data_IF_368876447574
#
_entry.id   IF_368876447574
#
_cell.length_a   1.000
_cell.length_b   1.000
_cell.length_c   1.000
_cell.angle_alpha   90.00
_cell.angle_beta   90.00
_cell.angle_gamma   90.00
#
_symmetry.space_group_name_H-M   'P 1'
#
loop_
_entity.id
_entity.type
_entity.pdbx_description
1 polymer ?
#
# COMPACT_ATOMS: atom_id res chain seq x y z
N UNK A 1 -7.50 7.27 0.33
CA UNK A 1 -8.21 7.11 -0.29
C UNK A 1 -9.70 7.24 -0.22
N UNK A 2 -10.40 7.12 0.95
CA UNK A 2 -11.54 7.68 1.29
C UNK A 2 -12.08 9.04 0.89
N UNK A 3 -11.06 9.94 1.04
CA UNK A 3 -11.21 11.12 0.67
C UNK A 3 -11.46 11.61 -0.64
N UNK A 4 -10.82 11.12 -1.28
CA UNK A 4 -10.92 10.67 -2.80
C UNK A 4 -12.06 10.15 -3.54
N UNK A 5 -12.61 9.56 -2.72
CA UNK A 5 -14.07 8.69 -3.40
C UNK A 5 -14.73 10.08 -3.03
N UNK A 6 -15.25 10.81 -2.05
CA UNK A 6 -16.12 11.56 -1.53
C UNK A 6 -15.23 12.82 -3.03
N UNK A 7 -14.73 13.37 -3.01
CA UNK A 7 -14.16 14.23 -3.84
C UNK A 7 -14.58 13.73 -5.28
N UNK A 8 -14.28 13.09 -5.40
CA UNK A 8 -14.56 12.13 -7.44
C UNK A 8 -16.57 12.35 -7.41
N UNK A 9 -17.09 11.51 -6.21
CA UNK A 9 -18.25 11.47 -6.20
C UNK A 9 -19.22 12.74 -6.58
N UNK A 10 -18.60 13.67 -6.18
CA UNK A 10 -19.29 14.85 -6.11
C UNK A 10 -19.37 15.93 -7.34
N UNK A 11 -18.30 15.50 -8.56
CA UNK A 11 -17.93 15.97 -9.70
C UNK A 11 -19.00 15.05 -10.57
N UNK A 12 -19.99 14.84 -10.83
CA UNK A 12 -20.85 14.06 -11.46
C UNK A 12 -20.49 12.81 -11.85
N UNK A 13 -19.60 12.31 -11.56
CA UNK A 13 -19.19 10.88 -11.85
C UNK A 13 -19.40 9.91 -10.60
N UNK A 14 -19.46 9.00 -10.92
CA UNK A 14 -19.49 7.50 -9.88
C UNK A 14 -17.96 7.02 -9.61
N UNK A 15 -17.95 7.14 -8.43
CA UNK A 15 -16.99 6.75 -7.82
C UNK A 15 -16.79 5.69 -6.66
N UNK A 16 -16.33 4.12 -6.54
CA UNK A 16 -16.43 3.48 -5.38
C UNK A 16 -15.10 3.24 -5.39
N UNK A 17 -14.56 2.71 -4.39
CA UNK A 17 -13.86 2.19 -3.28
C UNK A 17 -14.08 0.37 -3.06
N UNK A 18 -12.67 0.08 -3.51
CA UNK A 18 -12.63 -1.53 -2.95
C UNK A 18 -11.21 -1.59 -2.44
N UNK A 19 -11.19 -2.43 -1.64
CA UNK A 19 -10.18 -3.14 -0.54
C UNK A 19 -9.98 -4.43 -1.42
N UNK A 20 -8.63 -5.02 -1.82
CA UNK A 20 -8.45 -5.99 -2.34
C UNK A 20 -7.68 -6.74 -2.00
N UNK A 21 -7.28 -6.74 -0.53
CA UNK A 21 -6.05 -7.43 0.14
C UNK A 21 -6.58 -9.02 0.68
N UNK A 22 -7.92 -9.50 0.65
CA UNK A 22 -8.29 -10.56 0.60
C UNK A 22 -8.60 -11.30 -0.58
N UNK A 23 -8.26 -11.01 -1.74
CA UNK A 23 -8.70 -11.25 -2.70
C UNK A 23 -7.32 -12.28 -3.57
N UNK A 24 -7.99 -13.24 -4.06
CA UNK A 24 -6.81 -14.65 -4.12
C UNK A 24 -7.47 -14.79 -5.44
N UNK A 25 -8.08 -14.73 -6.78
CA UNK A 25 -8.66 -15.21 -8.07
C UNK A 25 -9.11 -13.39 -8.71
N UNK A 26 -8.87 -13.88 -9.82
CA UNK A 26 -9.42 -12.67 -11.22
C UNK A 26 -11.26 -13.25 -10.93
N UNK A 27 -11.96 -14.10 -10.57
CA UNK A 27 -13.36 -13.88 -10.10
C UNK A 27 -13.95 -13.26 -8.88
N UNK A 28 -12.66 -13.35 -7.71
CA UNK A 28 -13.18 -12.58 -6.73
C UNK A 28 -13.06 -10.74 -6.81
N UNK A 29 -12.21 -10.53 -7.63
CA UNK A 29 -12.01 -9.21 -8.19
C UNK A 29 -13.06 -8.79 -8.81
N UNK A 30 -13.26 -9.11 -9.87
CA UNK A 30 -14.53 -9.20 -10.37
C UNK A 30 -16.03 -9.21 -9.72
N UNK A 31 -16.20 -9.72 -9.12
CA UNK A 31 -16.99 -9.96 -7.82
C UNK A 31 -17.31 -8.35 -6.87
N UNK A 32 -16.23 -8.17 -6.62
CA UNK A 32 -15.62 -6.81 -5.46
C UNK A 32 -16.05 -5.81 -6.84
N UNK A 33 -15.55 -5.54 -7.32
CA UNK A 33 -16.17 -4.71 -8.66
C UNK A 33 -17.35 -4.50 -8.45
N UNK A 34 -17.91 -5.36 -9.55
CA UNK A 34 -19.69 -5.17 -9.21
C UNK A 34 -20.19 -4.96 -8.15
N UNK A 35 -20.29 -6.10 -6.84
CA UNK A 35 -20.78 -5.76 -5.68
C UNK A 35 -20.72 -3.91 -5.24
N UNK A 36 -19.62 -3.42 -5.82
CA UNK A 36 -19.21 -1.50 -5.08
C UNK A 36 -19.86 -0.99 -6.11
N UNK A 37 -20.28 -0.95 -7.59
CA UNK A 37 -20.84 -0.42 -7.98
C UNK A 37 -22.57 -0.79 -7.74
N UNK A 38 -23.11 -1.89 -7.55
CA UNK A 38 -23.99 -1.88 -7.00
C UNK A 38 -24.78 -1.93 -6.20
N UNK A 39 -23.92 -1.45 -5.18
CA UNK A 39 -23.55 -0.43 -3.91
C UNK A 39 -24.17 0.54 -3.81
N UNK A 40 -23.74 1.83 -5.06
CA UNK A 40 -23.85 2.45 -4.98
C UNK A 40 -25.02 3.50 -5.60
N UNK A 41 -25.23 4.24 -4.66
CA UNK A 41 -26.78 4.93 -4.37
C UNK A 41 -26.75 5.65 -5.66
N UNK A 42 -26.25 6.29 -6.98
CA UNK A 42 -26.37 6.25 -8.36
C UNK A 42 -26.73 5.29 -9.30
N UNK A 43 -26.25 4.10 -9.08
CA UNK A 43 -26.33 3.06 -9.63
C UNK A 43 -27.94 2.12 -8.82
N UNK A 44 -28.47 2.27 -8.40
CA UNK A 44 -29.54 2.02 -7.58
C UNK A 44 -31.13 2.91 -8.01
N UNK A 45 -30.29 3.92 -8.29
CA UNK A 45 -31.50 4.94 -8.64
C UNK A 45 -31.18 5.25 -10.43
N UNK A 46 -30.78 4.71 -11.09
CA UNK A 46 -30.08 4.34 -12.25
C UNK A 46 -31.00 3.55 -13.14
N UNK A 47 -32.52 3.59 -13.68
CA UNK A 47 -32.98 2.18 -13.95
C UNK A 47 -31.89 1.25 -14.98
N UNK A 48 -31.47 1.80 -16.16
CA UNK A 48 -30.97 1.48 -17.19
C UNK A 48 -29.58 0.14 -17.24
N UNK A 49 -28.80 0.83 -16.04
CA UNK A 49 -27.61 -0.35 -15.69
C UNK A 49 -28.48 -1.14 -14.84
N UNK A 50 -29.31 -1.04 -13.97
CA UNK A 50 -29.84 -2.33 -13.42
C UNK A 50 -30.21 -3.31 -14.42
N UNK A 51 -31.00 -2.91 -15.32
CA UNK A 51 -31.70 -3.44 -16.41
C UNK A 51 -30.93 -4.21 -17.29
N UNK A 52 -29.98 -3.49 -17.72
CA UNK A 52 -28.44 -4.17 -18.61
C UNK A 52 -27.81 -5.95 -17.80
N UNK A 53 -27.60 -5.19 -16.40
CA UNK A 53 -27.30 -6.27 -15.57
C UNK A 53 -28.29 -7.17 -15.70
N UNK A 54 -29.48 -7.32 -15.56
CA UNK A 54 -30.29 -8.07 -15.54
C UNK A 54 -31.07 -8.86 -16.56
N UNK A 55 -30.82 -8.32 -18.06
CA UNK A 55 -30.43 -9.20 -19.07
C UNK A 55 -29.39 -9.79 -19.50
N UNK A 56 -27.92 -9.36 -19.17
CA UNK A 56 -26.96 -9.90 -19.32
C UNK A 56 -26.71 -11.46 -17.92
N UNK A 57 -27.19 -10.94 -17.15
CA UNK A 57 -26.84 -11.89 -15.91
C UNK A 57 -28.39 -12.44 -15.50
N UNK A 58 -28.42 -14.05 -15.23
CA UNK A 58 -29.36 -14.54 -14.47
C UNK A 58 -28.91 -14.44 -12.81
N UNK A 59 -28.67 -14.12 -12.82
CA UNK A 59 -28.12 -13.92 -10.76
C UNK A 59 -28.30 -12.73 -10.10
N UNK A 60 -28.71 -11.89 -11.34
CA UNK A 60 -29.31 -10.23 -11.18
C UNK A 60 -30.76 -10.50 -10.60
N UNK A 61 -31.56 -11.58 -11.53
CA UNK A 61 -32.73 -11.54 -11.06
C UNK A 61 -33.63 -11.45 -9.68
N UNK A 62 -32.70 -11.89 -8.66
CA UNK A 62 -33.30 -11.84 -7.23
C UNK A 62 -33.68 -10.55 -6.88
N UNK A 63 -34.64 -10.00 -6.05
CA UNK A 63 -35.12 -9.02 -5.80
C UNK A 63 -34.31 -8.01 -4.61
N UNK A 64 -33.81 -6.95 -5.07
CA UNK A 64 -32.85 -6.39 -3.74
C UNK A 64 -34.25 -6.28 -2.45
N UNK A 65 -34.89 -6.84 -2.36
CA UNK A 65 -36.09 -6.76 -1.21
C UNK A 65 -35.57 -7.33 -0.01
N UNK A 66 -35.05 -6.11 1.16
CA UNK A 66 -35.30 -6.43 2.73
C UNK A 66 -35.40 -7.72 3.34
N UNK A 67 -33.99 -8.36 3.36
CA UNK A 67 -33.66 -9.28 4.08
C UNK A 67 -32.37 -9.54 4.82
N UNK A 68 -31.67 -8.94 5.74
CA UNK A 68 -29.99 -9.15 6.37
C UNK A 68 -29.24 -8.72 5.19
N UNK A 69 -29.19 -7.46 4.64
CA UNK A 69 -28.47 -7.03 3.60
C UNK A 69 -26.76 -7.66 3.90
N UNK A 70 -26.77 -8.21 5.04
CA UNK A 70 -25.26 -9.08 4.95
C UNK A 70 -25.22 -10.03 4.08
N UNK A 71 -26.09 -11.08 4.32
CA UNK A 71 -26.65 -12.67 3.88
C UNK A 71 -27.25 -12.37 2.60
N UNK A 72 -27.62 -11.76 1.74
CA UNK A 72 -27.73 -10.92 0.50
C UNK A 72 -26.80 -10.86 -0.46
N UNK A 73 -26.07 -10.09 0.12
CA UNK A 73 -24.95 -9.66 -0.31
C UNK A 73 -23.55 -10.43 -0.49
N UNK A 74 -23.63 -11.76 0.70
CA UNK A 74 -22.44 -12.84 0.39
C UNK A 74 -23.28 -13.66 -0.52
N UNK A 75 -24.46 -14.43 -0.70
CA UNK A 75 -25.57 -15.27 -1.43
C UNK A 75 -25.22 -14.42 -3.41
N UNK A 76 -25.43 -13.24 -3.08
CA UNK A 76 -25.45 -12.52 -4.45
C UNK A 76 -23.91 -12.97 -5.21
N UNK A 77 -22.90 -12.27 -4.16
CA UNK A 77 -21.21 -12.74 -4.58
C UNK A 77 -21.15 -13.93 -5.11
N UNK A 78 -21.25 -14.86 -3.99
CA UNK A 78 -21.12 -16.49 -4.39
C UNK A 78 -21.86 -16.75 -5.87
N UNK A 79 -23.11 -16.27 -6.31
CA UNK A 79 -23.44 -16.94 -7.45
C UNK A 79 -23.20 -16.14 -8.82
N UNK A 80 -22.10 -14.77 -8.04
CA UNK A 80 -21.79 -14.30 -9.26
C UNK A 80 -20.36 -14.92 -9.57
N UNK A 81 -19.34 -15.12 -8.55
CA UNK A 81 -18.34 -15.96 -8.43
C UNK A 81 -18.49 -17.65 -9.40
N UNK A 82 -19.51 -18.31 -8.85
CA UNK A 82 -19.74 -19.51 -9.65
C UNK A 82 -20.14 -19.26 -10.95
N UNK A 83 -20.47 -18.06 -11.24
CA UNK A 83 -21.08 -17.68 -13.12
C UNK A 83 -19.74 -17.47 -13.27
N UNK A 84 -18.91 -16.81 -13.22
CA UNK A 84 -17.77 -16.03 -13.20
C UNK A 84 -16.46 -17.81 -13.47
N UNK A 85 -16.60 -18.92 -12.65
CA UNK A 85 -15.41 -19.68 -12.51
C UNK A 85 -15.00 -20.00 -13.68
N UNK A 86 -15.93 -20.79 -15.05
CA UNK A 86 -15.10 -21.26 -16.48
C UNK A 86 -15.12 -20.07 -17.54
N UNK A 87 -15.35 -19.11 -17.00
CA UNK A 87 -15.36 -18.44 -18.42
C UNK A 87 -15.05 -16.99 -17.89
N UNK A 88 -14.05 -16.59 -16.83
CA UNK A 88 -14.50 -14.80 -16.12
C UNK A 88 -14.23 -13.84 -17.33
N UNK A 89 -13.22 -14.30 -17.84
CA UNK A 89 -12.51 -13.19 -19.04
C UNK A 89 -13.87 -13.01 -20.60
N UNK A 90 -15.16 -13.47 -20.87
CA UNK A 90 -15.78 -13.28 -21.68
C UNK A 90 -17.12 -12.35 -20.66
N UNK A 91 -17.37 -13.10 -19.52
CA UNK A 91 -18.19 -12.52 -18.36
C UNK A 91 -18.19 -11.10 -18.29
N UNK A 92 -16.53 -10.97 -17.53
CA UNK A 92 -15.53 -9.74 -17.81
C UNK A 92 -16.00 -9.16 -18.70
N UNK A 93 -15.83 -8.80 -20.05
CA UNK A 93 -15.93 -8.28 -21.34
C UNK A 93 -17.49 -8.07 -21.01
N UNK A 94 -18.34 -8.79 -20.80
CA UNK A 94 -19.93 -8.37 -20.93
C UNK A 94 -20.03 -7.40 -19.40
N UNK A 95 -19.63 -7.55 -18.69
CA UNK A 95 -19.37 -6.63 -17.40
C UNK A 95 -19.25 -5.11 -17.73
N UNK A 96 -18.27 -4.83 -18.49
CA UNK A 96 -17.27 -3.40 -19.01
C UNK A 96 -18.37 -3.13 -19.92
N UNK A 97 -18.87 -3.83 -21.12
CA UNK A 97 -19.93 -2.68 -21.91
C UNK A 97 -20.75 -2.72 -21.11
N UNK A 98 -21.59 -2.87 -20.14
CA UNK A 98 -22.57 -2.21 -19.32
C UNK A 98 -22.21 -1.22 -18.54
N UNK A 99 -20.87 -1.22 -18.26
CA UNK A 99 -20.20 -0.03 -17.62
C UNK A 99 -19.83 1.01 -18.68
N UNK A 100 -19.26 0.68 -20.13
CA UNK A 100 -19.46 1.78 -20.78
C UNK A 100 -20.25 2.39 -21.50
N UNK A 101 -21.37 1.80 -21.35
CA UNK A 101 -22.34 2.10 -21.30
C UNK A 101 -23.40 3.40 -20.56
N UNK A 102 -22.55 3.68 -19.61
CA UNK A 102 -22.49 4.74 -18.38
C UNK A 102 -22.11 5.77 -19.12
N UNK A 103 -22.97 6.80 -19.32
CA UNK A 103 -23.11 8.77 -19.71
C UNK A 103 -21.86 9.16 -18.85
N UNK A 104 -21.55 8.93 -17.32
CA UNK A 104 -20.76 9.54 -16.37
C UNK A 104 -19.31 8.62 -16.41
N UNK A 105 -18.50 9.79 -16.11
CA UNK A 105 -16.84 8.86 -15.55
C UNK A 105 -17.47 7.59 -14.77
N UNK A 106 -16.86 6.55 -14.83
CA UNK A 106 -16.63 5.57 -13.13
C UNK A 106 -15.15 5.85 -13.38
N UNK A 107 -14.92 5.60 -11.81
CA UNK A 107 -13.57 5.64 -10.90
C UNK A 107 -13.65 4.34 -10.07
N UNK A 108 -12.51 3.45 -10.13
CA UNK A 108 -12.72 2.50 -9.53
C UNK A 108 -11.27 2.79 -8.60
N UNK A 109 -11.65 2.95 -7.23
CA UNK A 109 -10.05 3.15 -6.41
C UNK A 109 -10.00 1.61 -5.44
N UNK A 110 -8.96 1.80 -6.25
CA UNK A 110 -8.87 -0.18 -5.59
C UNK A 110 -7.24 0.17 -4.24
N UNK A 111 -7.07 -0.35 -3.52
CA UNK A 111 -6.43 -0.36 -2.00
C UNK A 111 -5.72 -1.61 -1.97
N UNK A 112 -4.61 -1.99 -1.93
CA UNK A 112 -3.37 -3.66 -1.47
C UNK A 112 -3.68 -3.83 -2.83
N UNK A 113 -3.81 -3.22 -4.47
CA UNK A 113 -3.53 -4.44 -5.20
C UNK A 113 -2.62 -4.81 -5.69
N UNK A 114 -1.29 -4.56 -5.64
CA UNK A 114 0.06 -5.26 -5.14
C UNK A 114 -0.32 -6.89 -4.31
N UNK A 115 -0.64 -6.78 -3.10
CA UNK A 115 -1.11 -7.80 -2.54
C UNK A 115 -2.48 -8.97 -3.06
N UNK A 116 -3.35 -8.31 -3.85
CA UNK A 116 -4.53 -8.95 -4.71
C UNK A 116 -3.42 -9.58 -5.67
N UNK A 117 -2.80 -8.93 -6.45
CA UNK A 117 -2.05 -9.78 -7.77
C UNK A 117 -1.02 -11.35 -7.01
N UNK A 118 -0.56 -10.34 -5.88
CA UNK A 118 0.48 -11.49 -5.11
C UNK A 118 -0.28 -12.84 -4.54
N UNK A 119 -1.24 -12.35 -4.27
CA UNK A 119 -2.25 -13.56 -3.74
C UNK A 119 -2.59 -14.58 -5.05
N UNK A 120 -2.97 -14.14 -6.00
CA UNK A 120 -3.64 -15.15 -7.36
C UNK A 120 -2.46 -16.41 -7.42
N UNK A 121 -3.42 -16.85 -8.58
CA UNK A 121 -2.20 -18.21 -9.04
C UNK A 121 -1.42 -16.93 -9.93
N UNK A 122 -0.04 -17.61 -10.37
CA UNK A 122 0.67 -16.70 -11.02
C UNK A 122 0.19 -16.91 -12.74
N UNK A 123 -0.64 -17.78 -13.20
CA UNK A 123 -1.14 -18.30 -14.33
C UNK A 123 -2.29 -17.20 -14.43
N UNK A 124 -3.17 -17.02 -13.18
CA UNK A 124 -4.59 -16.03 -13.25
C UNK A 124 -4.22 -15.03 -13.11
N UNK A 125 -3.17 -14.31 -12.33
CA UNK A 125 -2.35 -13.17 -12.00
C UNK A 125 -1.81 -12.63 -13.34
N UNK A 126 -1.50 -13.51 -14.72
CA UNK A 126 -1.05 -12.95 -15.63
C UNK A 126 -2.25 -12.38 -16.73
N UNK A 127 -3.05 -13.53 -16.75
CA UNK A 127 -4.07 -13.36 -17.58
C UNK A 127 -5.16 -12.11 -17.16
N UNK A 128 -5.47 -12.06 -15.57
CA UNK A 128 -5.83 -11.16 -15.23
C UNK A 128 -5.14 -9.45 -15.25
N UNK A 129 -3.88 -9.33 -15.04
CA UNK A 129 -3.54 -8.20 -15.80
C UNK A 129 -3.36 -7.72 -17.11
N UNK A 130 -3.18 -8.88 -18.00
CA UNK A 130 -3.09 -8.44 -19.48
C UNK A 130 -5.09 -8.25 -20.11
N UNK A 131 -5.60 -8.62 -19.17
CA UNK A 131 -7.01 -8.45 -19.49
C UNK A 131 -7.81 -6.93 -18.87
N UNK A 132 -7.10 -6.63 -17.55
CA UNK A 132 -6.50 -5.31 -16.86
C UNK A 132 -6.20 -4.21 -17.75
N UNK A 133 -5.54 -4.48 -18.27
CA UNK A 133 -4.69 -3.75 -19.15
C UNK A 133 -5.49 -3.23 -20.26
N UNK A 134 -5.68 -3.84 -20.85
CA UNK A 134 -6.90 -4.05 -22.01
C UNK A 134 -7.97 -3.19 -21.68
N UNK A 135 -8.60 -3.81 -20.68
CA UNK A 135 -9.90 -2.33 -19.59
C UNK A 135 -9.35 -1.22 -19.78
N UNK A 136 -8.32 -0.89 -19.18
CA UNK A 136 -7.93 0.50 -19.23
C UNK A 136 -7.73 0.90 -20.43
N UNK A 137 -7.15 0.69 -21.47
CA UNK A 137 -6.90 0.95 -22.82
C UNK A 137 -8.04 1.17 -23.69
N UNK A 138 -9.44 0.53 -23.56
CA UNK A 138 -10.25 0.77 -24.40
C UNK A 138 -11.30 1.37 -23.94
N UNK A 139 -11.93 1.78 -22.83
CA UNK A 139 -12.58 2.31 -21.95
C UNK A 139 -12.11 3.71 -21.88
N UNK A 140 -12.94 4.56 -22.19
CA UNK A 140 -12.92 6.07 -22.42
C UNK A 140 -13.27 6.67 -21.01
N UNK A 141 -14.58 5.88 -20.36
CA UNK A 141 -15.05 6.38 -19.50
C UNK A 141 -15.05 5.83 -18.12
N UNK A 142 -13.44 4.87 -17.81
CA UNK A 142 -13.50 4.06 -17.14
C UNK A 142 -12.35 4.52 -16.56
N UNK A 143 -11.58 4.94 -15.22
CA UNK A 143 -10.76 5.46 -14.45
C UNK A 143 -10.52 4.64 -13.58
N UNK A 144 -8.67 3.89 -13.00
CA UNK A 144 -8.67 3.59 -11.79
C UNK A 144 -7.39 4.00 -11.10
N UNK A 145 -7.03 4.04 -9.75
CA UNK A 145 -6.87 4.90 -9.02
C UNK A 145 -6.37 3.43 -8.07
N UNK A 146 -5.26 2.60 -8.58
CA UNK A 146 -4.64 1.59 -7.53
C UNK A 146 -3.66 1.91 -6.79
N UNK A 147 -3.87 1.78 -5.45
CA UNK A 147 -2.89 1.77 -4.73
C UNK A 147 -1.99 0.96 -3.77
N UNK A 148 -1.24 0.42 -3.25
CA UNK A 148 -0.20 -0.51 -2.37
C UNK A 148 0.69 0.17 -1.77
N UNK A 149 0.92 -0.29 -0.23
CA UNK A 149 2.04 -0.70 0.72
C UNK A 149 3.53 -0.90 0.24
N UNK A 150 3.36 -1.79 -0.91
CA UNK A 150 4.53 -2.33 -1.73
C UNK A 150 4.33 -2.17 -3.28
N UNK A 151 5.56 -1.99 -3.53
CA UNK A 151 6.25 -1.42 -4.74
C UNK A 151 5.37 -2.94 -5.85
N UNK A 152 4.41 -1.80 -6.49
CA UNK A 152 3.60 -3.22 -8.15
C UNK A 152 4.48 -3.47 -8.95
N UNK A 153 5.86 -3.02 -9.10
CA UNK A 153 7.05 -3.20 -10.42
C UNK A 153 7.29 -4.86 -10.13
N UNK A 154 7.47 -5.12 -8.91
CA UNK A 154 8.13 -6.36 -8.33
C UNK A 154 7.11 -7.25 -8.57
N UNK A 155 5.84 -7.19 -7.97
CA UNK A 155 4.85 -8.00 -7.85
C UNK A 155 4.53 -8.47 -9.55
N UNK A 156 4.58 -7.37 -10.24
CA UNK A 156 3.83 -7.47 -12.18
C UNK A 156 4.93 -8.24 -12.53
N UNK A 157 6.51 -8.22 -12.18
CA UNK A 157 7.93 -8.81 -12.71
C UNK A 157 7.92 -10.76 -12.73
N UNK A 158 7.37 -11.15 -11.90
CA UNK A 158 7.56 -12.69 -11.71
C UNK A 158 6.27 -12.90 -13.31
N UNK A 159 4.99 -12.54 -13.28
CA UNK A 159 3.84 -12.87 -13.54
C UNK A 159 3.46 -12.30 -15.40
N UNK A 160 3.90 -10.81 -15.25
CA UNK A 160 3.42 -10.96 -16.60
C UNK A 160 4.57 -9.50 -17.51
N UNK A 161 5.14 -8.76 -16.23
CA UNK A 161 6.07 -7.81 -16.74
C UNK A 161 5.45 -6.26 -16.48
N UNK A 162 6.64 -5.43 -16.39
CA UNK A 162 6.24 -4.07 -16.30
C UNK A 162 5.40 -3.61 -17.45
N UNK A 163 5.20 -4.03 -18.36
CA UNK A 163 4.62 -4.07 -19.62
C UNK A 163 3.20 -3.95 -19.59
N UNK A 164 2.47 -4.52 -18.49
CA UNK A 164 0.89 -4.88 -17.83
C UNK A 164 0.35 -3.51 -17.21
N UNK A 165 1.26 -2.24 -16.63
CA UNK A 165 1.19 -1.32 -16.07
C UNK A 165 1.47 -0.13 -16.48
N UNK A 166 2.66 -0.62 -17.37
CA UNK A 166 3.57 0.98 -18.23
C UNK A 166 2.40 2.05 -18.41
N UNK A 167 1.07 1.59 -18.28
CA UNK A 167 -0.16 2.90 -18.63
C UNK A 167 -0.31 3.82 -17.61
N UNK A 168 -0.09 2.83 -16.49
CA UNK A 168 -0.43 4.14 -15.01
C UNK A 168 0.35 5.02 -15.28
N UNK A 169 -0.29 6.38 -14.66
CA UNK A 169 0.88 7.43 -14.15
C UNK A 169 0.63 7.09 -12.87
N UNK A 170 2.59 7.01 -12.33
CA UNK A 170 2.87 6.69 -11.38
C UNK A 170 2.70 8.42 -10.14
N UNK A 171 2.18 7.87 -8.78
CA UNK A 171 2.42 9.17 -8.13
C UNK A 171 2.86 8.29 -6.67
N UNK A 172 4.26 8.61 -6.60
CA UNK A 172 4.74 8.56 -5.24
C UNK A 172 3.87 9.27 -3.87
N UNK A 173 3.60 8.95 -3.02
CA UNK A 173 3.78 9.39 -1.66
C UNK A 173 4.07 9.24 -0.44
N UNK A 174 5.02 10.26 -0.21
CA UNK A 174 6.38 10.17 0.65
C UNK A 174 5.76 10.80 2.02
N UNK A 175 6.99 11.14 3.10
CA UNK A 175 5.89 11.47 4.38
C UNK A 175 5.53 12.72 4.11
N UNK A 176 5.57 13.48 6.03
CA UNK A 176 4.98 15.27 5.08
C UNK A 176 6.17 16.37 4.82
N UNK A 177 6.05 17.07 4.24
CA UNK A 177 7.07 18.14 4.25
C UNK A 177 7.08 19.02 5.39
N UNK A 178 8.45 19.27 6.23
CA UNK A 178 8.36 19.67 7.26
C UNK A 178 7.43 20.10 7.77
N UNK A 179 7.10 21.44 7.43
CA UNK A 179 6.41 22.56 7.68
C UNK A 179 5.17 22.33 7.96
N UNK A 180 4.82 21.09 7.57
CA UNK A 180 3.19 20.26 7.34
C UNK A 180 3.55 19.09 8.58
N UNK A 181 4.40 18.89 8.59
CA UNK A 181 4.40 17.95 10.04
C UNK A 181 4.80 18.72 11.26
N UNK A 182 5.38 20.19 11.09
CA UNK A 182 5.27 21.12 12.39
C UNK A 182 3.78 21.29 12.45
N UNK A 183 3.02 22.04 11.62
CA UNK A 183 1.85 22.24 11.60
C UNK A 183 1.18 21.00 12.49
N UNK A 184 1.20 19.83 11.44
CA UNK A 184 0.09 18.32 12.85
C UNK A 184 0.70 18.50 14.36
N UNK A 185 2.20 18.64 14.28
CA UNK A 185 2.31 18.40 15.86
C UNK A 185 1.94 19.52 16.33
N UNK A 186 1.72 20.64 16.53
CA UNK A 186 1.29 21.95 16.65
C UNK A 186 -0.14 21.93 17.19
N UNK A 187 -0.70 20.98 16.28
CA UNK A 187 -2.01 21.24 16.23
C UNK A 187 -2.73 20.27 17.02
N UNK A 188 -1.93 18.90 16.96
CA UNK A 188 -2.09 17.61 17.75
C UNK A 188 -2.11 18.35 19.64
N UNK A 189 -0.89 19.36 20.02
CA UNK A 189 -0.67 19.62 21.16
C UNK A 189 -1.87 20.27 21.81
N UNK A 190 -2.11 21.28 20.87
CA UNK A 190 -3.53 22.27 21.05
C UNK A 190 -4.54 21.58 21.25
N UNK A 191 -4.74 20.51 20.62
CA UNK A 191 -6.16 19.59 20.39
C UNK A 191 -6.54 18.55 22.03
N UNK A 192 -4.91 18.54 22.33
CA UNK A 192 -4.82 18.02 23.96
C UNK A 192 -4.32 19.17 24.93
N UNK A 193 -4.40 20.48 24.58
CA UNK A 193 -4.45 21.61 25.79
C UNK A 193 -3.11 21.28 26.04
N UNK A 194 -1.66 20.58 25.78
CA UNK A 194 -0.59 20.73 26.13
C UNK A 194 0.41 22.15 25.61
N UNK A 195 1.40 22.46 26.42
CA UNK A 195 2.15 23.40 25.84
C UNK A 195 2.99 23.29 24.61
N UNK A 196 3.04 23.83 23.66
CA UNK A 196 3.75 23.52 22.92
C UNK A 196 4.93 24.20 22.57
N UNK A 197 6.15 24.05 21.88
CA UNK A 197 7.32 25.42 22.02
C UNK A 197 7.73 24.57 20.64
N UNK A 198 8.19 25.64 19.85
CA UNK A 198 9.00 24.87 18.26
C UNK A 198 10.03 23.63 18.37
N UNK A 199 10.42 24.13 19.95
CA UNK A 199 11.98 23.23 20.17
C UNK A 199 11.62 21.44 20.32
N UNK A 200 10.45 21.60 20.96
CA UNK A 200 9.73 20.34 21.38
C UNK A 200 9.06 19.76 19.96
N UNK A 201 8.30 20.58 18.84
CA UNK A 201 8.09 20.15 17.10
C UNK A 201 9.57 19.74 16.58
N UNK A 202 10.50 20.87 16.44
CA UNK A 202 11.63 20.11 16.20
C UNK A 202 12.68 19.01 17.09
N UNK A 203 12.32 18.44 18.23
CA UNK A 203 12.84 17.26 19.14
C UNK A 203 12.04 15.86 18.46
N UNK A 204 10.51 16.15 18.24
CA UNK A 204 10.02 14.95 17.86
C UNK A 204 10.23 14.40 16.46
N UNK A 205 10.38 16.03 15.75
CA UNK A 205 10.66 15.39 14.51
C UNK A 205 12.38 15.10 13.77
N UNK A 206 13.03 15.45 14.73
CA UNK A 206 14.19 14.80 14.71
C UNK A 206 14.49 13.30 15.01
N UNK A 207 13.66 12.93 16.00
CA UNK A 207 13.37 11.74 16.10
C UNK A 207 12.77 10.49 14.98
N UNK A 208 11.76 11.24 14.08
CA UNK A 208 11.17 10.41 13.43
C UNK A 208 12.11 10.38 12.47
N UNK A 209 13.00 11.78 11.94
CA UNK A 209 13.87 11.54 10.94
C UNK A 209 12.70 12.59 9.56
N UNK A 210 14.25 12.60 8.97
CA UNK A 210 13.88 14.01 7.54
C UNK A 210 12.13 13.63 6.75
N UNK A 211 12.22 12.75 6.56
CA UNK A 211 11.28 11.97 5.59
C UNK A 211 10.16 12.00 6.35
N UNK A 212 9.48 12.84 7.96
CA UNK A 212 8.52 13.06 8.56
C UNK A 212 7.45 12.03 8.45
N UNK A 213 7.42 10.66 8.26
CA UNK A 213 6.29 9.22 7.90
C UNK A 213 5.06 10.07 8.77
N UNK A 214 4.04 10.15 8.35
CA UNK A 214 2.81 10.20 9.07
C UNK A 214 2.63 9.42 10.22
N UNK A 215 2.64 8.00 9.98
CA UNK A 215 2.95 6.67 10.98
C UNK A 215 3.49 7.02 11.90
N UNK A 216 4.77 7.29 11.78
CA UNK A 216 5.78 7.57 12.78
C UNK A 216 5.49 8.87 13.99
N UNK A 217 5.27 10.25 13.24
CA UNK A 217 4.83 11.48 13.87
C UNK A 217 3.47 10.39 15.44
N UNK A 218 2.37 9.47 14.46
CA UNK A 218 1.52 9.51 15.50
C UNK A 218 1.90 8.40 15.90
N UNK A 219 2.79 7.78 16.20
CA UNK A 219 3.07 6.24 17.26
C UNK A 219 4.64 7.51 17.89
N UNK A 220 4.63 8.86 17.53
CA UNK A 220 5.82 9.48 18.67
C UNK A 220 4.63 10.44 19.56
N UNK A 221 3.55 10.77 18.94
CA UNK A 221 2.00 11.87 19.71
C UNK A 221 1.92 10.90 20.18
N UNK A 222 1.40 9.61 20.10
CA UNK A 222 0.92 8.33 21.10
C UNK A 222 1.48 7.84 21.88
N UNK A 223 2.25 7.60 22.02
CA UNK A 223 3.85 7.49 23.29
C UNK A 223 4.14 8.76 24.25
N UNK A 224 3.95 9.83 23.41
CA UNK A 224 3.79 11.47 24.37
C UNK A 224 2.61 11.13 25.27
N UNK A 225 1.44 10.82 24.49
CA UNK A 225 0.17 11.22 25.15
C UNK A 225 0.37 9.62 26.24
N UNK A 226 0.59 8.83 26.21
CA UNK A 226 0.41 7.96 26.76
C UNK A 226 1.62 8.05 28.53
N UNK A 227 2.88 8.68 28.40
CA UNK A 227 3.71 8.80 29.28
C UNK A 227 2.72 10.45 30.19
N UNK A 228 2.15 11.12 29.50
CA UNK A 228 1.75 12.37 30.15
C UNK A 228 0.66 11.72 31.05
N UNK A 229 -0.16 10.83 30.53
CA UNK A 229 -1.37 10.97 31.12
C UNK A 229 -0.97 9.67 32.67
N UNK A 230 0.34 8.81 32.15
CA UNK A 230 0.49 8.14 32.99
C UNK A 230 1.09 8.57 34.26
N UNK A 231 2.03 9.53 34.20
CA UNK A 231 2.71 9.70 35.58
C UNK A 231 2.77 11.74 35.38
N UNK A 232 1.90 12.31 34.73
CA UNK A 232 1.36 13.62 35.11
C UNK A 232 2.40 14.39 34.61
N UNK A 233 3.28 14.16 33.66
CA UNK A 233 4.63 14.78 33.72
C UNK A 233 4.82 15.89 32.84
N UNK A 234 5.51 17.13 32.98
CA UNK A 234 5.47 17.92 31.96
C UNK A 234 6.68 17.53 30.36
N UNK A 235 5.86 17.54 29.06
CA UNK A 235 6.71 17.17 27.83
C UNK A 235 7.27 18.28 27.37
N UNK A 236 9.07 17.62 27.77
CA UNK A 236 9.81 18.47 27.27
C UNK A 236 11.00 17.43 26.38
N UNK A 237 11.80 18.48 26.04
CA UNK A 237 13.25 17.50 25.11
C UNK A 237 13.39 16.10 25.47
N UNK A 238 14.02 16.09 27.12
CA UNK A 238 14.11 15.03 27.82
C UNK A 238 13.20 13.68 27.89
N UNK A 239 12.19 14.32 28.04
CA UNK A 239 11.03 13.21 27.71
C UNK A 239 10.86 12.31 26.43
N UNK A 240 11.07 13.32 25.41
CA UNK A 240 11.05 13.00 24.24
C UNK A 240 12.25 11.99 23.61
N UNK A 241 13.46 12.16 24.34
CA UNK A 241 14.50 11.27 23.93
C UNK A 241 13.76 10.28 24.80
N UNK A 242 13.64 10.19 26.16
CA UNK A 242 13.60 8.96 26.67
C UNK A 242 12.73 8.01 26.28
N UNK A 243 11.40 8.56 25.49
CA UNK A 243 10.28 7.88 25.01
C UNK A 243 10.91 7.13 23.42
N UNK A 244 11.72 8.22 22.90
CA UNK A 244 12.42 7.73 21.47
C UNK A 244 13.17 6.27 22.02
N UNK A 245 13.58 6.36 22.97
CA UNK A 245 15.39 5.34 22.71
C UNK A 245 14.50 4.36 23.84
N UNK A 246 13.56 4.28 24.84
CA UNK A 246 13.19 3.37 25.87
C UNK A 246 11.76 2.49 25.35
N UNK A 247 11.20 3.45 24.61
CA UNK A 247 9.65 2.90 24.42
C UNK A 247 9.61 2.45 23.20
N UNK A 248 9.37 3.67 21.90
CA UNK A 248 9.60 3.52 20.43
C UNK A 248 10.64 2.44 20.17
N UNK A 249 11.86 2.25 20.32
CA UNK A 249 12.65 1.61 20.03
C UNK A 249 13.40 0.33 21.36
N UNK A 250 12.59 0.69 22.17
CA UNK A 250 12.63 -0.55 23.30
C UNK A 250 11.42 -1.84 22.71
N UNK A 251 11.84 -2.52 23.68
CA UNK A 251 10.95 -3.78 23.76
C UNK A 251 9.25 -3.86 23.33
N UNK A 252 8.81 -2.52 23.60
CA UNK A 252 7.06 -2.08 23.66
C UNK A 252 6.84 -1.91 22.36
N UNK A 253 7.66 -0.99 21.99
CA UNK A 253 7.40 -0.33 20.57
C UNK A 253 8.11 -1.50 19.42
N UNK A 254 8.89 -2.48 19.42
CA UNK A 254 9.42 -3.64 18.38
C UNK A 254 7.94 -3.51 17.58
N UNK A 255 6.69 -3.52 17.87
CA UNK A 255 5.89 -4.45 16.78
C UNK A 255 5.48 -3.44 16.25
N UNK A 256 5.83 -2.07 16.04
CA UNK A 256 5.61 -1.41 15.38
C UNK A 256 6.02 -1.33 13.87
N UNK A 257 7.28 -1.64 13.92
CA UNK A 257 8.07 -1.77 12.94
C UNK A 257 8.13 -3.33 12.29
N UNK A 258 7.86 -4.40 13.05
CA UNK A 258 8.41 -5.92 12.59
C UNK A 258 7.33 -6.21 11.02
N UNK A 259 6.47 -5.39 11.04
CA UNK A 259 5.89 -5.92 9.83
C UNK A 259 7.06 -5.31 8.70
N UNK A 260 7.81 -4.10 8.40
CA UNK A 260 8.83 -3.83 7.56
C UNK A 260 9.54 -5.17 7.27
N UNK A 261 10.46 -6.19 8.11
CA UNK A 261 10.56 -7.10 8.27
C UNK A 261 10.26 -8.46 7.87
N UNK A 262 8.73 -8.59 8.07
CA UNK A 262 7.86 -9.38 7.62
C UNK A 262 7.77 -9.18 5.86
N UNK A 263 7.53 -8.25 6.07
CA UNK A 263 7.29 -8.27 4.06
C UNK A 263 8.17 -8.32 3.08
N UNK A 264 9.49 -8.18 4.00
CA UNK A 264 10.99 -8.88 3.36
C UNK A 264 10.44 -10.44 2.81
N UNK A 265 10.13 -11.36 4.22
CA UNK A 265 10.40 -12.24 4.17
C UNK A 265 9.15 -12.80 2.90
N UNK A 266 7.90 -12.45 2.53
CA UNK A 266 6.62 -12.54 1.80
C UNK A 266 6.94 -11.83 0.19
N UNK A 267 7.56 -11.06 0.10
CA UNK A 267 7.93 -10.64 -1.33
C UNK A 267 8.80 -10.66 -2.01
N UNK A 268 10.10 -11.08 -1.19
CA UNK A 268 11.75 -11.06 -1.46
C UNK A 268 11.95 -12.36 -1.75
N UNK A 269 10.81 -13.22 -2.42
CA UNK A 269 11.13 -14.67 -2.95
C UNK A 269 11.41 -14.98 -3.89
N UNK A 270 12.16 -14.10 -4.69
CA UNK A 270 12.85 -14.23 -6.06
C UNK A 270 14.52 -14.82 -5.75
N UNK A 271 14.98 -15.87 -6.66
CA UNK A 271 16.25 -16.69 -6.71
C UNK A 271 15.85 -17.66 -5.32
N UNK A 272 14.83 -18.30 -5.37
CA UNK A 272 14.70 -19.33 -3.50
C UNK A 272 15.06 -18.64 -2.51
N UNK A 273 14.52 -17.37 -2.71
CA UNK A 273 14.77 -16.92 -1.34
C UNK A 273 16.02 -16.44 -0.85
N UNK A 274 17.21 -16.39 -1.87
CA UNK A 274 18.12 -15.60 -2.13
C UNK A 274 18.11 -13.98 -1.55
N UNK A 275 16.95 -13.73 -2.42
CA UNK A 275 17.03 -12.36 -2.50
C UNK A 275 16.66 -11.45 -1.25
N UNK A 276 15.77 -12.11 -0.46
CA UNK A 276 15.23 -11.66 0.65
C UNK A 276 16.52 -11.80 1.40
N UNK A 277 17.83 -12.64 1.88
CA UNK A 277 18.74 -12.81 2.54
C UNK A 277 20.03 -11.44 2.16
N UNK A 278 19.83 -11.28 0.87
CA UNK A 278 20.63 -10.02 -0.02
C UNK A 278 20.00 -9.17 0.49
N UNK A 279 18.99 -8.75 0.54
CA UNK A 279 17.92 -7.66 1.21
C UNK A 279 18.20 -7.20 2.54
N UNK A 280 18.27 -8.38 3.45
CA UNK A 280 18.58 -8.36 5.12
C UNK A 280 19.68 -8.22 5.16
N UNK A 281 20.98 -8.31 4.50
CA UNK A 281 22.09 -8.29 4.83
C UNK A 281 22.72 -6.79 3.91
N UNK A 282 21.78 -6.20 3.10
CA UNK A 282 22.44 -4.62 2.25
C UNK A 282 21.70 -4.19 3.71
N UNK A 283 19.99 -4.06 4.00
CA UNK A 283 20.17 -3.02 4.72
C UNK A 283 20.44 -3.25 6.42
N UNK A 284 21.18 -4.52 6.55
CA UNK A 284 22.10 -4.64 8.13
C UNK A 284 23.01 -3.74 7.83
N UNK A 285 23.89 -3.68 6.84
CA UNK A 285 24.81 -2.74 6.73
C UNK A 285 24.50 -1.21 6.37
N UNK A 286 23.61 -0.71 5.78
CA UNK A 286 22.82 0.60 6.09
C UNK A 286 22.13 0.80 7.21
N UNK A 287 21.91 0.02 8.15
CA UNK A 287 21.83 0.84 9.20
C UNK A 287 22.37 1.26 10.14
N UNK A 288 23.82 0.72 9.77
CA UNK A 288 24.97 1.17 10.77
C UNK A 288 25.70 2.21 10.70
N UNK A 289 25.64 2.46 9.39
CA UNK A 289 26.01 4.25 8.36
C UNK A 289 25.15 5.03 8.07
N UNK A 290 25.59 6.50 8.04
CA UNK A 290 24.50 7.16 7.21
C UNK A 290 24.92 7.22 6.11
N UNK A 291 25.61 6.78 5.29
CA UNK A 291 25.30 6.41 3.90
C UNK A 291 26.30 5.03 3.73
N UNK A 292 25.85 4.10 2.73
CA UNK A 292 27.08 3.06 2.67
C UNK A 292 26.77 2.84 0.69
N UNK A 293 28.15 2.80 0.84
CA UNK A 293 28.49 2.34 -0.88
C UNK A 293 28.19 1.78 -1.58
N UNK A 294 27.60 1.57 -2.90
CA UNK A 294 27.05 1.01 -3.85
C UNK A 294 27.20 -0.18 -4.00
N UNK A 295 28.73 -0.19 -4.63
CA UNK A 295 29.28 -1.38 -5.06
C UNK A 295 30.09 -2.00 -3.95
N UNK A 296 30.32 -1.32 -2.32
CA UNK A 296 29.83 -2.60 -1.16
C UNK A 296 28.62 -3.10 -1.06
N UNK A 297 27.82 -2.83 -0.94
CA UNK A 297 25.96 -3.67 -1.51
C UNK A 297 25.82 -4.70 -2.12
N UNK A 298 26.52 -4.20 -3.37
CA UNK A 298 27.13 -5.15 -4.14
C UNK A 298 27.73 -6.73 -4.43
N UNK A 299 28.56 -6.15 -3.69
CA UNK A 299 29.70 -7.15 -3.27
C UNK A 299 28.70 -8.28 -2.13
N UNK A 300 27.95 -7.49 -1.57
CA UNK A 300 26.93 -8.63 -0.47
C UNK A 300 26.27 -9.18 -1.11
N UNK A 301 25.14 -8.31 -1.96
CA UNK A 301 24.59 -8.97 -2.77
C UNK A 301 25.23 -10.10 -3.64
N UNK A 302 26.05 -10.13 -4.32
CA UNK A 302 26.89 -11.74 -4.82
C UNK A 302 27.24 -12.40 -3.94
N UNK A 303 28.05 -11.76 -2.65
CA UNK A 303 27.91 -13.49 -1.29
C UNK A 303 26.84 -13.61 -1.07
N UNK A 304 25.51 -13.41 -1.42
CA UNK A 304 24.49 -13.88 -0.65
C UNK A 304 23.99 -14.76 -1.85
N UNK A 305 24.29 -13.76 -2.92
CA UNK A 305 23.05 -15.14 -3.67
C UNK A 305 24.27 -15.74 -4.85
N UNK A 306 25.24 -15.42 -4.93
CA UNK A 306 26.30 -16.31 -5.92
C UNK A 306 25.79 -15.61 -7.10
N UNK A 307 25.79 -14.19 -7.68
CA UNK A 307 25.05 -13.74 -8.69
C UNK A 307 25.76 -12.66 -8.82
N UNK A 308 27.13 -12.72 -9.70
CA UNK A 308 27.03 -11.51 -10.70
C UNK A 308 26.27 -10.83 -11.27
N UNK A 309 25.69 -10.15 -11.13
CA UNK A 309 24.82 -9.53 -12.24
C UNK A 309 24.25 -8.40 -11.56
N UNK A 310 24.84 -6.80 -11.93
CA UNK A 310 24.72 -5.21 -11.80
C UNK A 310 23.01 -5.32 -12.40
N UNK A 311 22.47 -6.00 -12.71
CA UNK A 311 21.12 -5.32 -13.47
C UNK A 311 20.19 -5.86 -12.35
N UNK A 312 20.30 -7.37 -11.99
CA UNK A 312 19.56 -8.38 -10.87
C UNK A 312 19.55 -6.86 -10.19
N UNK A 313 20.43 -6.81 -9.11
CA UNK A 313 21.34 -5.78 -8.19
C UNK A 313 20.60 -4.54 -8.08
N UNK A 314 20.50 -4.05 -8.95
CA UNK A 314 19.86 -2.55 -9.48
C UNK A 314 18.29 -2.87 -9.38
N UNK A 315 17.75 -4.04 -9.30
CA UNK A 315 16.52 -3.94 -9.14
C UNK A 315 16.40 -4.42 -7.69
N UNK A 316 17.09 -4.98 -7.28
CA UNK A 316 16.72 -5.41 -5.82
C UNK A 316 16.90 -4.06 -4.96
N UNK A 317 17.97 -3.33 -5.03
CA UNK A 317 18.07 -1.98 -4.85
C UNK A 317 16.56 -0.69 -5.36
N UNK A 318 16.33 -1.15 -6.41
CA UNK A 318 15.15 -0.50 -6.32
C UNK A 318 13.33 -0.61 -5.78
N UNK A 319 13.29 -1.94 -5.48
CA UNK A 319 12.54 -2.19 -4.92
C UNK A 319 12.79 -2.36 -3.24
N UNK A 320 13.97 -2.17 -2.72
CA UNK A 320 13.75 -1.74 -1.57
C UNK A 320 13.56 0.21 -1.22
N UNK A 321 13.87 0.55 -2.34
CA UNK A 321 14.07 1.99 -2.80
C UNK A 321 12.36 2.37 -2.81
N UNK A 322 11.36 1.48 -3.72
CA UNK A 322 10.60 1.97 -3.42
C UNK A 322 9.42 1.25 -2.60
N UNK A 323 9.68 0.34 -1.59
CA UNK A 323 9.17 0.00 -0.55
C UNK A 323 9.21 0.24 0.71
N UNK A 324 10.21 1.96 0.62
CA UNK A 324 10.85 2.64 1.59
C UNK A 324 11.63 2.53 2.89
N UNK A 325 12.06 1.30 2.15
CA UNK A 325 13.91 0.96 3.10
C UNK A 325 14.08 1.97 2.98
N UNK A 326 15.13 2.34 1.92
CA UNK A 326 16.19 3.15 1.55
C UNK A 326 16.24 3.93 0.49
N UNK A 327 17.29 5.37 0.58
CA UNK A 327 17.42 6.10 -0.88
C UNK A 327 18.86 5.88 -1.40
N UNK A 328 18.58 5.88 -2.56
CA UNK A 328 20.02 5.85 -3.20
C UNK A 328 20.48 7.31 -3.97
N UNK A 329 21.59 7.90 -3.01
CA UNK A 329 22.07 9.00 -3.40
C UNK A 329 23.10 9.01 -4.39
N UNK A 330 23.03 9.90 -5.93
CA UNK A 330 24.28 9.53 -6.88
C UNK A 330 25.21 9.86 -6.30
N UNK A 331 25.84 10.33 -5.29
CA UNK A 331 27.13 10.50 -4.71
C UNK A 331 27.67 9.89 -3.69
N UNK A 332 26.93 9.69 -2.74
CA UNK A 332 27.11 9.23 -1.14
C UNK A 332 26.71 7.78 -1.25
N UNK A 333 25.68 6.86 -2.05
CA UNK A 333 25.10 5.70 -2.11
C UNK A 333 24.26 5.20 -1.34
N UNK A 334 23.63 4.35 -0.59
CA UNK A 334 22.65 4.27 0.43
C UNK A 334 22.02 4.75 1.52
N UNK A 335 21.16 5.09 1.24
CA UNK A 335 21.42 5.59 3.42
C UNK A 335 19.40 5.05 3.50
N UNK A 336 19.10 4.87 4.59
CA UNK A 336 18.19 4.25 5.29
C UNK A 336 17.11 5.99 4.71
N UNK A 337 15.65 5.53 4.19
CA UNK A 337 14.45 7.04 4.13
C UNK A 337 14.38 6.94 5.29
N UNK A 338 14.30 6.24 6.57
CA UNK A 338 13.76 7.05 7.75
C UNK A 338 14.72 6.64 9.15
N UNK A 339 15.06 7.78 9.74
CA UNK A 339 16.02 7.53 11.20
C UNK A 339 15.78 6.46 11.68
N UNK A 340 13.64 6.55 12.14
CA UNK A 340 13.44 5.47 12.79
C UNK A 340 13.50 4.36 12.92
N UNK A 341 13.20 3.55 11.43
CA UNK A 341 13.30 2.56 10.87
C UNK A 341 14.51 2.31 10.64
N UNK A 342 15.61 2.96 10.26
CA UNK A 342 17.01 2.64 10.30
C UNK A 342 17.41 2.29 12.13
N UNK A 343 17.04 3.49 13.25
CA UNK A 343 17.65 2.96 14.30
C UNK A 343 16.80 1.73 15.05
N UNK A 344 16.00 1.46 14.60
CA UNK A 344 15.32 -0.43 14.99
C UNK A 344 15.56 -1.15 14.64
N UNK A 345 15.91 -1.04 12.87
CA UNK A 345 16.96 -2.07 12.25
C UNK A 345 18.14 -2.37 12.95
N UNK A 346 18.92 -1.46 13.21
CA UNK A 346 20.09 -1.13 14.23
C UNK A 346 20.33 -1.93 14.79
N UNK A 347 18.78 -1.67 15.92
CA UNK A 347 19.01 -2.54 17.52
C UNK A 347 18.59 -4.33 17.10
N UNK A 348 17.53 -4.41 16.09
CA UNK A 348 17.51 -5.81 16.40
C UNK A 348 17.55 -6.74 15.03
N UNK A 349 17.81 -6.32 14.40
CA UNK A 349 19.15 -6.40 13.19
C UNK A 349 20.22 -6.85 12.81
N UNK A 350 20.89 -5.36 13.35
CA UNK A 350 21.98 -5.09 12.92
C UNK A 350 23.13 -6.00 14.03
N UNK A 351 24.22 -5.98 13.53
CA UNK A 351 25.81 -6.70 14.31
C UNK A 351 25.78 -5.87 15.88
N UNK A 352 25.67 -7.16 16.88
CA UNK A 352 26.13 -6.86 17.78
C UNK A 352 27.19 -6.31 18.14
N UNK A 353 27.58 -5.42 18.70
CA UNK A 353 28.82 -4.89 18.44
C UNK A 353 29.55 -5.51 20.02
#
# INVERSE_FOLDING_TARGET
MRRLEKELSSQDGLCVFIEVEDIYSPQRFLSEMVMALLGSERIRKGANIRSAFEKAFSWFKENIEEVGVSVFRAKLRSNIEADLKEDWTEKARLIFEIINDFESNVYFVVDEFPIAIKNMDPEDAEKFLHWFRKLRQISENLRFVVGGSVSIDRVVRDVGGVSVINDFKRVRVGGFQKEVAIDVIEKVFREKEWQYTESIGDKILNCVGESCIPYFIAIMLSAIEEEYVSRDVEIDEELIEDIYNFRILGSEGKHYFEHYSQRLRIFYTGMTGMEEKAARAILRRVSSEDYYPLDLAFGIFKQETGVDDQERFMDLIADLENDFYIENDPLKGLTFYSRMLRDWWRLYHGEIK
#
